data_IF_654552651222
#
_entry.id   IF_654552651222
#
_cell.length_a   1.000
_cell.length_b   1.000
_cell.length_c   1.000
_cell.angle_alpha   90.00
_cell.angle_beta   90.00
_cell.angle_gamma   90.00
#
_symmetry.space_group_name_H-M   'P 1'
#
loop_
_entity.id
_entity.type
_entity.pdbx_description
1 polymer ?
#
# COMPACT_ATOMS: atom_id res chain seq x y z
N UNK A 1 4.87 -11.84 -34.49
CA UNK A 1 3.72 -11.42 -33.30
C UNK A 1 3.65 -10.30 -32.38
N UNK A 2 2.94 -9.70 -32.14
CA UNK A 2 3.19 -8.28 -31.26
C UNK A 2 2.51 -7.80 -30.25
N UNK A 3 3.13 -7.82 -28.77
CA UNK A 3 2.41 -7.52 -27.94
C UNK A 3 3.12 -5.98 -27.11
N UNK A 4 2.35 -5.37 -26.22
CA UNK A 4 3.11 -3.95 -25.22
C UNK A 4 2.54 -4.77 -24.01
N UNK A 5 3.64 -4.32 -23.85
CA UNK A 5 3.85 -4.30 -22.02
C UNK A 5 3.86 -3.28 -21.21
N UNK A 6 3.71 -2.69 -20.30
CA UNK A 6 3.50 -1.60 -19.20
C UNK A 6 5.20 -1.41 -18.77
N UNK A 7 5.44 -0.67 -17.78
CA UNK A 7 6.50 -0.64 -16.79
C UNK A 7 6.53 -1.90 -15.80
N UNK A 8 5.61 -2.00 -15.36
CA UNK A 8 5.26 -3.69 -15.10
C UNK A 8 5.18 -4.72 -15.27
N UNK A 9 5.20 -5.01 -16.91
CA UNK A 9 5.80 -6.26 -17.18
C UNK A 9 4.44 -6.65 -17.84
N UNK A 10 3.13 -6.29 -17.42
CA UNK A 10 1.60 -6.36 -17.88
C UNK A 10 1.42 -6.43 -19.27
N UNK A 11 1.09 -6.99 -19.83
CA UNK A 11 0.76 -7.11 -21.11
C UNK A 11 -1.17 -6.21 -21.09
N UNK A 12 -0.61 -5.06 -21.73
CA UNK A 12 -2.12 -4.20 -21.66
C UNK A 12 -2.51 -4.14 -23.67
N UNK A 13 -1.68 -4.46 -24.43
CA UNK A 13 -2.10 -4.96 -25.87
C UNK A 13 -1.76 -6.20 -26.36
N UNK A 14 -2.56 -6.68 -27.54
CA UNK A 14 -1.84 -7.66 -27.73
C UNK A 14 -2.54 -7.59 -29.37
N UNK A 15 -1.58 -7.82 -30.43
CA UNK A 15 -2.04 -8.13 -31.98
C UNK A 15 -3.09 -9.39 -32.26
N UNK A 16 -3.77 -9.53 -32.70
CA UNK A 16 -4.46 -10.83 -33.64
C UNK A 16 -4.37 -12.11 -33.37
N UNK A 17 -2.72 -11.88 -34.35
CA UNK A 17 -1.66 -13.14 -34.65
C UNK A 17 -1.72 -13.66 -33.54
N UNK A 18 -1.05 -13.17 -31.89
CA UNK A 18 -1.16 -13.75 -30.54
C UNK A 18 -2.32 -13.86 -29.95
N UNK A 19 -3.65 -13.45 -29.93
CA UNK A 19 -4.80 -14.05 -29.63
C UNK A 19 -5.13 -15.29 -30.24
N UNK A 20 -4.90 -15.37 -31.73
CA UNK A 20 -5.56 -16.57 -32.26
C UNK A 20 -4.13 -17.68 -32.05
N UNK A 21 -2.87 -17.37 -31.61
CA UNK A 21 -2.38 -18.41 -31.07
C UNK A 21 -2.43 -19.24 -29.96
N UNK A 22 -2.77 -18.30 -28.76
CA UNK A 22 -3.35 -18.68 -27.90
C UNK A 22 -4.87 -18.99 -27.97
N UNK A 23 -5.34 -18.98 -28.93
CA UNK A 23 -7.06 -19.39 -28.74
C UNK A 23 -7.92 -18.50 -27.81
N UNK A 24 -7.45 -16.85 -28.46
CA UNK A 24 -8.16 -16.02 -27.34
C UNK A 24 -9.03 -14.94 -27.85
N UNK A 25 -10.32 -14.64 -27.69
CA UNK A 25 -11.07 -13.75 -28.58
C UNK A 25 -10.74 -12.52 -28.13
N UNK A 26 -10.16 -12.30 -27.07
CA UNK A 26 -9.69 -10.51 -26.59
C UNK A 26 -8.50 -10.50 -25.76
N UNK A 27 -8.47 -9.22 -25.68
CA UNK A 27 -6.94 -9.06 -24.55
C UNK A 27 -7.32 -9.05 -23.15
N UNK A 28 -8.96 -8.83 -22.75
CA UNK A 28 -9.43 -9.14 -21.62
C UNK A 28 -9.49 -10.41 -20.83
N UNK A 29 -9.96 -11.66 -22.44
CA UNK A 29 -9.88 -13.04 -22.13
C UNK A 29 -8.23 -13.20 -21.62
N UNK A 30 -7.64 -12.76 -22.37
CA UNK A 30 -5.87 -13.05 -22.24
C UNK A 30 -5.11 -12.52 -20.69
N UNK A 31 -5.86 -11.38 -20.61
CA UNK A 31 -5.25 -10.74 -18.86
C UNK A 31 -5.87 -11.73 -18.21
N UNK A 32 -7.03 -11.50 -17.81
CA UNK A 32 -7.68 -13.12 -17.18
C UNK A 32 -6.83 -14.42 -17.03
N UNK A 33 -6.27 -14.77 -18.33
CA UNK A 33 -5.48 -16.24 -17.86
C UNK A 33 -4.08 -15.94 -17.71
N UNK A 34 -3.75 -15.10 -17.20
CA UNK A 34 -2.21 -14.76 -16.80
C UNK A 34 -3.06 -14.54 -15.34
N UNK A 35 -3.94 -14.14 -15.05
CA UNK A 35 -3.85 -13.29 -13.64
C UNK A 35 -4.14 -14.78 -12.90
N UNK A 36 -4.67 -15.48 -13.44
CA UNK A 36 -5.32 -17.23 -13.29
C UNK A 36 -4.14 -18.17 -13.00
N UNK A 37 -3.20 -17.60 -14.17
CA UNK A 37 -1.83 -18.60 -13.99
C UNK A 37 -1.90 -19.45 -14.70
N UNK A 38 -3.14 -19.47 -15.80
CA UNK A 38 -3.36 -20.80 -17.25
C UNK A 38 -2.19 -20.38 -18.16
N UNK A 39 -1.88 -18.99 -18.43
CA UNK A 39 -0.77 -18.94 -19.29
C UNK A 39 0.55 -18.18 -18.72
N UNK A 40 1.75 -18.48 -18.83
CA UNK A 40 3.09 -18.04 -18.25
C UNK A 40 3.74 -17.32 -19.91
N UNK A 41 4.24 -16.21 -19.64
CA UNK A 41 5.01 -15.78 -20.50
C UNK A 41 6.76 -15.21 -19.56
N UNK A 42 7.35 -16.39 -20.02
CA UNK A 42 8.75 -17.09 -19.09
C UNK A 42 9.84 -16.48 -19.82
N UNK A 43 10.48 -15.64 -19.77
CA UNK A 43 12.16 -15.09 -20.17
C UNK A 43 12.88 -16.69 -20.45
N UNK A 44 13.54 -16.92 -21.29
CA UNK A 44 14.62 -17.42 -21.39
C UNK A 44 15.79 -17.23 -21.42
N UNK A 45 15.91 -16.21 -22.58
CA UNK A 45 17.25 -15.42 -22.55
C UNK A 45 16.72 -13.63 -22.31
N UNK A 46 17.48 -12.88 -22.62
CA UNK A 46 17.51 -11.50 -23.15
C UNK A 46 16.58 -11.56 -24.55
N UNK A 47 16.76 -12.40 -25.10
CA UNK A 47 16.17 -12.50 -26.75
C UNK A 47 15.26 -13.56 -26.86
N UNK A 48 14.77 -14.40 -26.15
CA UNK A 48 13.98 -15.56 -26.40
C UNK A 48 13.10 -15.92 -24.78
N UNK A 49 11.57 -15.64 -25.24
CA UNK A 49 10.88 -16.21 -24.48
C UNK A 49 9.96 -17.52 -24.77
N UNK A 50 9.57 -17.99 -23.51
CA UNK A 50 8.90 -19.27 -23.43
C UNK A 50 7.19 -18.44 -23.01
N UNK A 51 5.87 -19.30 -23.98
CA UNK A 51 5.09 -18.81 -23.90
C UNK A 51 4.14 -20.74 -23.27
N UNK A 52 3.81 -20.54 -22.02
CA UNK A 52 3.46 -21.69 -21.65
C UNK A 52 2.21 -21.64 -21.60
N UNK A 53 1.13 -22.73 -21.88
CA UNK A 53 0.04 -22.53 -21.25
C UNK A 53 -0.21 -24.19 -20.54
N UNK A 54 -1.52 -24.58 -20.50
CA UNK A 54 -1.92 -25.84 -19.90
C UNK A 54 -1.46 -27.02 -20.97
N UNK A 55 -1.60 -26.80 -22.27
CA UNK A 55 -1.48 -27.61 -23.33
C UNK A 55 -0.31 -27.63 -24.20
N UNK A 56 0.15 -26.24 -24.28
CA UNK A 56 1.67 -26.45 -24.61
C UNK A 56 2.81 -25.33 -24.14
N UNK A 57 4.07 -25.79 -24.87
CA UNK A 57 4.88 -24.56 -24.57
C UNK A 57 5.65 -24.55 -25.80
N UNK A 58 5.58 -23.04 -25.95
CA UNK A 58 5.97 -22.44 -27.67
C UNK A 58 7.06 -21.48 -27.05
N UNK A 59 8.54 -21.59 -27.58
CA UNK A 59 9.06 -21.24 -27.67
C UNK A 59 9.59 -19.85 -28.89
N UNK A 60 9.57 -18.21 -28.93
CA UNK A 60 10.11 -17.37 -29.72
C UNK A 60 11.34 -16.58 -29.46
N UNK A 61 11.58 -16.14 -30.70
CA UNK A 61 12.79 -15.43 -30.21
C UNK A 61 12.04 -13.96 -30.12
N UNK A 62 12.82 -12.97 -29.61
CA UNK A 62 12.27 -11.80 -29.40
C UNK A 62 12.93 -10.39 -29.52
N UNK A 63 12.10 -9.36 -30.24
CA UNK A 63 12.63 -8.32 -29.89
C UNK A 63 11.73 -7.02 -29.34
N UNK A 64 12.26 -5.98 -28.44
CA UNK A 64 11.98 -5.38 -27.64
C UNK A 64 12.15 -3.59 -28.20
N UNK A 65 11.17 -3.46 -28.38
CA UNK A 65 11.50 -1.67 -28.65
C UNK A 65 11.21 -0.95 -27.33
N UNK A 66 11.22 0.12 -26.73
CA UNK A 66 10.83 0.93 -25.71
C UNK A 66 10.01 1.85 -26.59
N UNK A 67 8.84 2.14 -26.19
CA UNK A 67 7.70 3.34 -26.57
C UNK A 67 7.07 3.96 -25.13
N UNK A 68 7.65 5.55 -25.70
CA UNK A 68 7.77 6.95 -25.25
C UNK A 68 6.33 7.32 -24.74
N UNK A 69 5.26 7.60 -23.99
CA UNK A 69 4.42 8.19 -24.34
C UNK A 69 3.79 9.19 -23.16
N UNK A 70 2.92 10.22 -22.90
CA UNK A 70 2.52 10.71 -22.28
C UNK A 70 1.83 9.77 -21.03
N UNK A 71 1.24 8.49 -20.93
CA UNK A 71 1.33 7.51 -20.22
C UNK A 71 2.16 6.72 -19.64
N UNK A 72 3.36 7.21 -19.73
CA UNK A 72 4.50 6.52 -19.54
C UNK A 72 5.00 5.96 -20.22
N UNK A 73 6.59 4.85 -19.95
CA UNK A 73 7.05 3.81 -21.25
C UNK A 73 6.76 2.62 -21.04
N UNK A 74 6.76 2.30 -22.24
CA UNK A 74 5.92 0.98 -22.76
C UNK A 74 6.98 0.35 -23.56
N UNK A 75 7.09 -1.18 -22.96
CA UNK A 75 7.34 -2.16 -24.01
C UNK A 75 6.99 -2.52 -25.65
N UNK A 76 7.38 -2.49 -26.56
CA UNK A 76 6.71 -3.42 -28.16
C UNK A 76 7.58 -4.13 -28.08
N UNK A 77 7.01 -5.39 -27.18
CA UNK A 77 7.34 -6.77 -27.83
C UNK A 77 7.34 -7.18 -28.86
N UNK A 78 7.98 -7.64 -30.13
CA UNK A 78 7.85 -8.85 -31.22
C UNK A 78 8.27 -9.90 -31.03
N UNK A 79 7.97 -11.18 -31.19
CA UNK A 79 7.87 -12.11 -31.80
C UNK A 79 7.93 -12.96 -32.88
N UNK A 80 9.03 -13.15 -32.79
CA UNK A 80 9.61 -14.03 -34.25
C UNK A 80 9.79 -15.18 -34.21
N UNK A 81 8.98 -16.05 -35.00
CA UNK A 81 8.42 -17.48 -35.15
C UNK A 81 9.67 -17.76 -35.83
N UNK A 82 10.39 -18.67 -35.25
CA UNK A 82 11.56 -19.79 -35.84
C UNK A 82 10.51 -20.64 -37.19
N UNK A 83 10.56 -20.68 -38.56
CA UNK A 83 10.30 -21.07 -39.38
C UNK A 83 10.89 -22.52 -38.88
N UNK A 84 10.00 -23.45 -38.82
CA UNK A 84 10.66 -24.77 -38.08
C UNK A 84 10.67 -25.06 -39.80
N UNK A 85 12.47 -25.67 -40.31
CA UNK A 85 12.67 -25.83 -41.18
C UNK A 85 12.41 -27.53 -40.67
N UNK A 86 11.11 -27.98 -41.33
CA UNK A 86 10.57 -29.50 -41.15
C UNK A 86 10.27 -29.54 -42.80
N UNK A 87 11.53 -30.42 -43.14
CA UNK A 87 11.43 -31.03 -44.53
C UNK A 87 9.96 -31.55 -44.38
N UNK A 88 8.87 -31.47 -44.38
CA UNK A 88 7.84 -32.76 -44.97
C UNK A 88 6.21 -31.85 -45.72
N UNK A 89 6.40 -32.31 -46.83
CA UNK A 89 5.12 -32.01 -47.77
C UNK A 89 3.84 -31.35 -46.88
N UNK A 90 3.32 -30.51 -46.44
CA UNK A 90 2.25 -30.76 -47.78
C UNK A 90 1.51 -29.21 -47.39
N UNK A 91 0.92 -29.30 -48.67
CA UNK A 91 0.22 -28.26 -49.41
C UNK A 91 -1.18 -27.50 -48.46
N UNK A 92 -1.14 -26.46 -48.42
CA UNK A 92 -2.58 -25.12 -48.02
C UNK A 92 -2.13 -23.79 -48.61
N UNK A 93 -2.31 -23.55 -50.26
CA UNK A 93 -2.26 -22.14 -51.15
C UNK A 93 -3.36 -21.73 -50.44
N UNK A 94 -3.61 -20.62 -49.92
CA UNK A 94 -4.52 -19.59 -49.88
C UNK A 94 -3.73 -18.25 -51.03
N UNK A 95 -3.91 -18.56 -51.95
CA UNK A 95 -3.65 -17.31 -52.78
C UNK A 95 -4.93 -16.32 -52.44
N UNK A 96 -4.48 -15.14 -52.02
CA UNK A 96 -5.50 -13.72 -52.75
C UNK A 96 -4.32 -12.90 -52.50
N UNK A 97 -4.16 -12.10 -54.20
CA UNK A 97 -3.75 -11.33 -54.46
C UNK A 97 -4.07 -10.12 -54.10
N UNK A 98 -3.08 -8.55 -53.99
CA UNK A 98 -3.23 -7.59 -54.46
C UNK A 98 -1.61 -6.77 -54.11
N UNK A 99 -1.11 -6.34 -55.73
CA UNK A 99 -0.27 -5.90 -56.38
C UNK A 99 -0.67 -4.41 -56.21
N UNK A 100 -0.05 -3.59 -55.60
CA UNK A 100 0.03 -2.11 -55.79
C UNK A 100 1.70 -1.27 -55.96
N UNK A 101 2.29 -1.18 -56.89
CA UNK A 101 3.10 -0.69 -56.60
C UNK A 101 3.32 0.50 -56.92
N UNK A 102 4.25 1.96 -56.16
CA UNK A 102 4.47 3.04 -56.72
C UNK A 102 5.69 3.43 -56.26
N UNK A 103 6.96 3.35 -56.43
CA UNK A 103 7.54 4.36 -57.12
C UNK A 103 7.99 5.65 -56.82
N UNK A 104 8.87 6.30 -56.63
CA UNK A 104 9.45 7.29 -56.79
C UNK A 104 9.88 8.66 -54.91
N UNK A 105 10.89 9.00 -54.91
CA UNK A 105 11.75 9.97 -55.68
C UNK A 105 12.96 9.92 -54.86
N UNK A 106 14.40 10.04 -54.92
CA UNK A 106 15.24 10.49 -54.87
C UNK A 106 15.28 11.56 -55.22
N UNK A 107 16.02 12.50 -53.98
CA UNK A 107 16.64 13.89 -54.34
C UNK A 107 17.51 13.88 -53.09
N UNK A 108 18.89 14.33 -53.53
CA UNK A 108 20.11 14.75 -53.04
C UNK A 108 20.12 16.22 -53.25
N UNK A 109 19.96 16.95 -52.10
CA UNK A 109 20.96 18.42 -52.31
C UNK A 109 22.00 18.52 -51.02
N UNK A 110 23.39 18.52 -51.68
CA UNK A 110 24.60 19.05 -50.85
C UNK A 110 25.27 20.73 -50.28
N UNK A 111 25.92 20.74 -49.98
CA UNK A 111 26.65 22.23 -49.86
C UNK A 111 26.20 22.64 -48.52
N UNK A 112 26.94 23.72 -48.03
CA UNK A 112 28.23 23.62 -47.85
C UNK A 112 28.87 24.95 -46.88
N UNK A 113 29.36 24.98 -45.62
CA UNK A 113 30.07 25.68 -44.89
C UNK A 113 30.27 26.58 -44.37
N UNK A 114 30.84 27.54 -43.93
CA UNK A 114 31.06 27.54 -42.32
C UNK A 114 30.83 29.13 -42.00
N UNK A 115 31.27 29.44 -40.76
CA UNK A 115 31.91 30.71 -39.96
C UNK A 115 31.83 30.74 -38.62
N UNK A 116 32.80 30.20 -37.67
CA UNK A 116 33.35 31.19 -37.02
C UNK A 116 32.72 32.46 -36.91
N UNK A 117 32.78 33.20 -35.18
CA UNK A 117 34.08 33.42 -34.50
C UNK A 117 33.67 33.67 -33.20
N UNK A 118 34.19 33.93 -32.10
CA UNK A 118 34.54 35.37 -31.10
C UNK A 118 33.82 34.92 -29.79
N UNK A 119 34.85 34.39 -28.75
CA UNK A 119 34.75 34.68 -27.43
C UNK A 119 34.85 35.98 -27.39
N UNK A 120 34.85 36.87 -26.45
CA UNK A 120 35.32 37.45 -25.24
C UNK A 120 34.54 36.99 -23.85
N UNK A 121 35.01 36.59 -22.82
CA UNK A 121 35.96 37.38 -21.73
C UNK A 121 34.81 38.37 -20.94
N UNK A 122 35.22 38.07 -19.64
CA UNK A 122 35.49 39.36 -18.58
C UNK A 122 33.92 39.81 -17.94
N UNK A 123 34.51 39.72 -16.74
CA UNK A 123 34.31 41.05 -15.67
C UNK A 123 32.77 40.99 -14.89
N UNK A 124 32.36 40.49 -13.42
CA UNK A 124 32.46 41.19 -12.50
C UNK A 124 31.68 40.06 -11.05
N UNK A 125 32.30 39.70 -10.35
CA UNK A 125 32.70 40.13 -8.83
C UNK A 125 31.49 40.83 -8.07
N UNK A 126 30.92 40.13 -7.44
CA UNK A 126 30.28 41.19 -6.09
C UNK A 126 30.31 39.85 -5.16
N UNK A 127 31.32 40.29 -4.14
CA UNK A 127 31.38 39.71 -2.90
C UNK A 127 30.47 40.66 -2.02
N UNK A 128 29.85 39.59 -1.07
CA UNK A 128 29.18 39.95 0.11
C UNK A 128 29.52 39.22 1.32
N UNK A 129 30.53 40.06 1.92
CA UNK A 129 30.77 39.03 3.21
C UNK A 129 30.52 40.38 4.02
N UNK A 130 29.40 39.59 5.05
CA UNK A 130 29.26 40.14 6.35
C UNK A 130 28.44 39.11 7.29
N UNK A 131 29.30 39.10 8.02
CA UNK A 131 29.78 38.89 9.56
C UNK A 131 28.36 39.26 10.38
N UNK A 132 28.19 38.56 10.64
CA UNK A 132 27.60 38.96 12.64
C UNK A 132 27.51 37.73 13.78
N UNK A 133 28.81 37.74 14.80
CA UNK A 133 28.88 36.78 15.09
C UNK A 133 28.13 37.74 16.62
N UNK A 134 27.45 36.90 17.35
CA UNK A 134 27.00 37.35 18.48
C UNK A 134 27.00 35.69 19.50
N UNK A 135 27.61 35.50 20.38
CA UNK A 135 28.44 35.89 21.45
C UNK A 135 27.37 34.77 22.50
N UNK A 136 28.67 34.08 22.77
CA UNK A 136 28.71 33.45 24.16
C UNK A 136 27.48 33.74 25.64
N UNK A 137 27.01 33.33 26.29
CA UNK A 137 26.75 33.51 27.53
C UNK A 137 26.23 32.19 28.04
N UNK A 138 26.66 30.99 28.16
CA UNK A 138 27.19 30.74 29.66
C UNK A 138 25.87 30.83 30.82
N UNK A 139 24.88 29.94 31.51
CA UNK A 139 24.84 30.04 33.00
C UNK A 139 24.87 28.48 33.54
N UNK A 140 25.33 27.68 33.71
CA UNK A 140 24.66 26.50 34.43
C UNK A 140 24.27 26.78 35.97
N UNK A 141 23.52 26.78 36.09
CA UNK A 141 23.30 26.65 37.64
C UNK A 141 22.94 24.96 38.35
N UNK A 142 23.63 24.47 39.29
CA UNK A 142 23.54 23.81 40.33
C UNK A 142 22.91 24.25 41.72
N UNK A 143 22.54 23.54 41.70
CA UNK A 143 21.29 23.22 43.24
C UNK A 143 21.22 21.87 43.29
N UNK A 144 22.88 21.03 44.08
CA UNK A 144 22.38 20.78 45.35
C UNK A 144 21.21 20.23 46.45
N UNK A 145 21.12 18.87 46.02
CA UNK A 145 20.86 18.09 47.55
C UNK A 145 19.99 18.41 48.69
N UNK A 146 18.82 17.97 48.48
CA UNK A 146 18.04 17.53 49.87
C UNK A 146 17.92 16.00 50.31
N UNK A 147 17.97 15.58 51.68
CA UNK A 147 18.63 14.71 51.99
C UNK A 147 17.71 14.33 52.91
N UNK A 148 16.65 13.35 53.24
CA UNK A 148 16.38 12.64 54.72
C UNK A 148 15.30 11.55 53.94
N UNK A 149 15.69 10.19 54.09
CA UNK A 149 15.07 9.39 55.40
C UNK A 149 13.86 9.57 55.62
N UNK A 150 13.30 8.22 55.60
CA UNK A 150 13.71 6.75 56.51
C UNK A 150 12.62 5.59 56.05
N UNK A 151 12.86 4.29 55.72
CA UNK A 151 12.17 2.87 56.31
C UNK A 151 10.79 2.64 56.05
N UNK A 152 10.26 1.53 55.16
CA UNK A 152 10.13 0.36 55.84
C UNK A 152 10.01 -0.49 55.05
N UNK A 153 11.38 -1.99 55.68
CA UNK A 153 10.72 -3.53 55.05
C UNK A 153 9.32 -3.72 54.93
N UNK A 154 8.62 -4.17 53.68
CA UNK A 154 8.68 -5.36 53.68
C UNK A 154 8.54 -5.94 52.84
N UNK A 155 9.26 -7.31 53.05
CA UNK A 155 9.54 -8.60 52.87
C UNK A 155 8.48 -9.34 51.87
N UNK A 156 7.80 -9.65 51.08
CA UNK A 156 6.98 -10.35 50.74
C UNK A 156 7.50 -11.35 49.69
N UNK A 157 8.04 -12.32 50.38
CA UNK A 157 8.08 -13.79 49.87
C UNK A 157 6.86 -14.48 49.41
N UNK A 158 6.65 -14.72 47.76
CA UNK A 158 5.60 -15.70 47.35
C UNK A 158 7.03 -16.54 47.05
N UNK A 159 6.18 -17.90 48.09
CA UNK A 159 6.84 -19.28 47.68
C UNK A 159 5.61 -20.04 46.20
N UNK A 160 6.52 -19.80 45.40
CA UNK A 160 5.55 -20.71 44.06
C UNK A 160 5.75 -22.04 43.93
N UNK A 161 4.83 -22.61 43.85
CA UNK A 161 5.17 -24.75 44.32
C UNK A 161 5.40 -25.34 43.38
N UNK A 162 7.08 -25.31 42.82
CA UNK A 162 6.39 -26.17 41.87
C UNK A 162 6.14 -27.22 41.44
N UNK A 163 5.24 -27.98 40.66
CA UNK A 163 4.68 -29.00 40.33
C UNK A 163 5.31 -29.32 38.60
N UNK A 164 6.19 -30.58 38.31
CA UNK A 164 6.16 -30.85 36.91
C UNK A 164 4.89 -31.29 36.33
N UNK A 165 4.51 -30.65 35.61
CA UNK A 165 3.32 -31.43 34.36
C UNK A 165 3.68 -32.21 33.28
N UNK A 166 3.69 -33.92 33.69
CA UNK A 166 3.88 -34.74 32.42
C UNK A 166 2.64 -34.88 32.36
N UNK A 167 2.66 -35.11 30.97
CA UNK A 167 1.61 -36.15 29.92
C UNK A 167 1.87 -35.53 28.66
N UNK A 168 2.67 -36.14 28.18
CA UNK A 168 1.78 -37.82 27.08
C UNK A 168 1.59 -37.66 25.80
N UNK A 169 2.74 -37.54 24.42
CA UNK A 169 2.22 -37.62 23.29
C UNK A 169 1.12 -38.47 22.85
N UNK A 170 0.19 -38.32 22.21
CA UNK A 170 -0.15 -39.44 21.06
C UNK A 170 -1.04 -38.50 19.98
N UNK A 171 -0.47 -39.06 19.15
CA UNK A 171 -0.64 -38.79 17.18
C UNK A 171 -2.06 -38.92 16.92
N UNK A 172 -3.02 -37.97 16.56
CA UNK A 172 -4.28 -38.13 15.77
C UNK A 172 -4.50 -37.42 14.26
N UNK A 173 -3.86 -38.06 13.76
CA UNK A 173 -4.42 -37.80 12.53
C UNK A 173 -5.99 -38.02 12.04
N UNK A 174 -6.16 -36.65 11.71
CA UNK A 174 -7.24 -36.42 11.48
C UNK A 174 -7.75 -37.07 10.22
N UNK A 175 -8.66 -37.99 10.01
CA UNK A 175 -9.19 -38.76 8.74
C UNK A 175 -10.65 -38.28 8.55
N UNK A 176 -10.68 -37.27 7.10
CA UNK A 176 -11.73 -36.50 6.79
C UNK A 176 -12.57 -37.49 6.02
N UNK A 177 -13.58 -37.89 6.72
CA UNK A 177 -14.44 -38.92 6.08
C UNK A 177 -15.76 -38.00 5.72
N UNK A 178 -15.96 -37.36 4.52
CA UNK A 178 -17.15 -37.64 4.21
C UNK A 178 -18.32 -38.13 4.30
N UNK A 179 -19.75 -37.22 4.42
CA UNK A 179 -20.58 -38.45 4.93
C UNK A 179 -21.78 -38.40 3.34
N UNK A 180 -21.59 -39.77 3.06
CA UNK A 180 -22.16 -39.85 1.85
C UNK A 180 -23.91 -40.33 2.75
N UNK A 181 -24.53 -39.03 2.31
CA UNK A 181 -25.95 -38.81 2.17
C UNK A 181 -26.26 -39.53 0.91
N UNK A 182 -27.58 -40.58 1.39
CA UNK A 182 -28.23 -40.98 -0.21
C UNK A 182 -29.45 -40.40 -0.80
N UNK A 183 -28.77 -40.82 -1.99
CA UNK A 183 -29.78 -40.27 -2.90
C UNK A 183 -31.38 -40.54 -2.77
N UNK A 184 -32.30 -39.82 -2.07
CA UNK A 184 -33.93 -39.94 -2.20
C UNK A 184 -34.18 -39.27 -3.59
N UNK A 185 -35.05 -40.11 -4.27
CA UNK A 185 -35.80 -40.39 -5.61
C UNK A 185 -36.98 -38.89 -5.53
N UNK A 186 -37.06 -37.87 -6.44
CA UNK A 186 -38.14 -37.12 -6.50
C UNK A 186 -39.12 -37.72 -6.62
N UNK A 187 -40.25 -37.85 -6.53
CA UNK A 187 -41.69 -38.30 -6.83
C UNK A 187 -42.46 -37.06 -7.83
N UNK A 188 -43.07 -37.62 -8.63
CA UNK A 188 -43.28 -36.85 -9.83
C UNK A 188 -44.88 -36.20 -9.14
N UNK A 189 -44.54 -34.41 -8.99
CA UNK A 189 -45.91 -34.37 -8.57
C UNK A 189 -46.74 -33.06 -9.68
N UNK A 190 -47.61 -33.62 -10.27
CA UNK A 190 -48.67 -33.83 -10.91
C UNK A 190 -49.53 -32.33 -10.71
N UNK A 191 -49.25 -31.41 -11.42
CA UNK A 191 -49.71 -30.39 -11.45
C UNK A 191 -51.47 -29.95 -11.49
N UNK A 192 -52.16 -30.11 -10.40
CA UNK A 192 -53.37 -29.52 -10.43
C UNK A 192 -53.20 -27.69 -10.57
N UNK A 193 -54.51 -27.49 -11.18
CA UNK A 193 -55.05 -26.12 -11.92
C UNK A 193 -55.07 -25.05 -10.40
N UNK A 194 -54.07 -24.32 -10.33
CA UNK A 194 -55.00 -23.50 -9.58
C UNK A 194 -55.32 -22.12 -9.66
N UNK A 195 -56.14 -21.71 -10.02
CA UNK A 195 -56.95 -20.21 -10.95
C UNK A 195 -56.07 -18.96 -10.51
N UNK A 196 -55.53 -18.27 -11.09
CA UNK A 196 -54.19 -16.76 -11.05
C UNK A 196 -55.95 -15.83 -10.16
N UNK A 197 -55.62 -15.70 -9.58
CA UNK A 197 -56.47 -13.97 -9.11
C UNK A 197 -55.62 -12.96 -9.60
N UNK A 198 -55.70 -11.74 -10.25
CA UNK A 198 -54.78 -10.68 -10.64
C UNK A 198 -54.30 -9.91 -9.65
N UNK A 199 -52.96 -10.03 -9.28
CA UNK A 199 -51.91 -9.25 -8.36
C UNK A 199 -52.29 -7.45 -8.49
N UNK A 200 -52.57 -7.35 -7.16
CA UNK A 200 -52.84 -5.94 -7.02
C UNK A 200 -51.26 -5.11 -7.03
N UNK A 201 -51.06 -4.07 -8.10
CA UNK A 201 -49.81 -3.09 -8.52
C UNK A 201 -49.52 -3.13 -7.11
N UNK A 202 -47.89 -3.29 -7.09
CA UNK A 202 -46.91 -3.50 -6.17
C UNK A 202 -46.52 -2.26 -6.59
N UNK A 203 -46.64 -1.12 -5.56
CA UNK A 203 -45.77 0.28 -5.45
C UNK A 203 -44.32 0.09 -4.96
N UNK A 204 -43.49 0.39 -5.86
CA UNK A 204 -42.07 -0.12 -5.31
C UNK A 204 -41.73 0.92 -4.72
N UNK A 205 -41.27 0.86 -3.58
CA UNK A 205 -41.10 2.19 -2.99
C UNK A 205 -39.04 2.19 -3.19
N UNK A 206 -38.68 3.17 -4.16
CA UNK A 206 -37.57 3.16 -4.21
C UNK A 206 -36.64 3.86 -3.11
N UNK A 207 -36.54 3.17 -2.15
CA UNK A 207 -34.86 3.41 -1.28
C UNK A 207 -34.07 4.32 -2.01
N UNK A 208 -34.11 5.46 -2.07
CA UNK A 208 -32.80 6.34 -2.56
C UNK A 208 -31.93 5.53 -1.46
N UNK A 209 -30.89 5.05 -2.18
CA UNK A 209 -29.60 4.94 -0.98
C UNK A 209 -28.84 5.92 -1.04
N UNK A 210 -28.53 6.71 0.08
CA UNK A 210 -27.54 8.06 0.24
C UNK A 210 -25.85 6.94 -0.02
N UNK A 211 -25.56 7.27 -1.48
CA UNK A 211 -24.52 7.31 -1.55
C UNK A 211 -23.61 8.20 -0.74
N UNK A 212 -22.41 7.44 0.79
CA UNK A 212 -21.75 8.44 1.59
C UNK A 212 -21.64 9.39 0.32
N UNK A 213 -20.93 11.11 1.44
CA UNK A 213 -19.88 11.80 0.32
C UNK A 213 -18.51 11.54 0.97
N UNK A 214 -18.10 10.99 -0.33
CA UNK A 214 -16.36 10.88 0.24
C UNK A 214 -15.63 12.10 -0.07
N UNK A 215 -16.14 13.41 -0.56
CA UNK A 215 -15.25 14.11 -1.19
C UNK A 215 -14.17 14.66 0.06
N UNK A 216 -12.85 15.13 -0.29
CA UNK A 216 -12.21 15.39 1.08
C UNK A 216 -12.20 16.72 1.80
N UNK A 217 -12.17 17.06 2.58
CA UNK A 217 -12.54 18.08 3.65
C UNK A 217 -11.07 19.00 3.92
N UNK A 218 -11.07 20.15 3.35
CA UNK A 218 -9.37 20.48 2.97
C UNK A 218 -9.60 21.76 4.60
N UNK A 219 -8.68 21.41 4.90
CA UNK A 219 -8.23 22.33 6.25
C UNK A 219 -7.19 23.34 5.72
N UNK A 220 -7.51 24.52 5.80
CA UNK A 220 -6.88 26.03 5.48
C UNK A 220 -6.08 25.96 6.34
N UNK A 221 -4.53 25.26 6.43
CA UNK A 221 -3.66 25.18 7.03
C UNK A 221 -3.09 26.35 7.84
N UNK A 222 -2.61 27.47 6.58
CA UNK A 222 -2.10 28.55 7.47
C UNK A 222 -3.27 29.62 7.96
N UNK A 223 -4.19 29.90 7.38
CA UNK A 223 -5.39 30.57 8.37
C UNK A 223 -5.83 30.11 9.44
N UNK A 224 -5.49 28.37 9.66
CA UNK A 224 -6.23 27.85 11.24
C UNK A 224 -4.78 28.29 11.80
N UNK A 225 -3.66 27.85 11.59
CA UNK A 225 -2.61 28.09 12.18
C UNK A 225 -2.14 28.88 12.85
N UNK A 226 -2.52 30.14 11.91
CA UNK A 226 -2.35 31.34 12.27
C UNK A 226 -3.18 32.01 13.02
N UNK A 227 -4.55 31.24 13.24
CA UNK A 227 -5.60 32.05 14.19
C UNK A 227 -5.53 31.33 15.69
N UNK A 228 -4.81 30.36 16.06
CA UNK A 228 -4.61 29.46 16.82
C UNK A 228 -3.05 29.95 17.08
N UNK A 229 -2.18 30.62 16.55
CA UNK A 229 -0.40 30.72 16.75
C UNK A 229 0.28 30.28 17.04
N UNK A 230 0.05 29.51 16.02
CA UNK A 230 1.28 28.02 15.77
C UNK A 230 1.86 28.32 14.63
N UNK A 231 2.36 26.91 14.16
CA UNK A 231 2.85 26.96 12.97
C UNK A 231 2.35 25.88 12.40
N UNK A 232 2.58 25.90 10.74
CA UNK A 232 1.58 25.07 9.90
C UNK A 232 2.30 23.25 10.52
N UNK A 233 3.73 23.52 10.85
CA UNK A 233 4.41 21.76 10.90
C UNK A 233 3.55 21.37 12.57
N UNK A 234 3.53 22.67 13.80
CA UNK A 234 3.05 22.15 14.81
C UNK A 234 1.06 21.62 14.78
N UNK A 235 0.69 22.68 14.02
CA UNK A 235 -0.75 22.24 13.54
C UNK A 235 -0.65 20.87 12.91
N UNK A 236 0.03 20.01 11.94
CA UNK A 236 -0.43 18.87 11.82
C UNK A 236 -0.01 18.12 12.72
N UNK A 237 0.91 18.17 12.91
CA UNK A 237 1.68 17.24 14.65
C UNK A 237 0.34 17.00 15.46
N UNK A 238 -0.65 18.62 15.79
CA UNK A 238 -1.84 18.59 16.84
C UNK A 238 -2.86 17.91 16.13
N UNK A 239 -2.88 18.32 15.29
CA UNK A 239 -4.17 17.18 13.94
C UNK A 239 -4.04 15.58 14.63
N UNK A 240 -2.47 15.19 14.01
CA UNK A 240 -2.34 13.67 14.29
C UNK A 240 -2.95 13.10 15.83
N UNK A 241 -2.15 13.76 16.65
CA UNK A 241 -2.59 13.95 17.96
C UNK A 241 -3.98 13.81 18.10
N UNK A 242 -5.18 14.60 17.24
CA UNK A 242 -6.17 14.49 17.81
C UNK A 242 -6.26 13.17 17.40
N UNK A 243 -6.54 12.87 16.10
CA UNK A 243 -6.96 11.86 15.30
C UNK A 243 -6.46 10.75 16.51
N UNK A 244 -5.25 10.28 16.71
CA UNK A 244 -4.71 9.37 17.61
C UNK A 244 -5.82 9.25 19.07
N UNK A 245 -5.83 10.29 19.35
CA UNK A 245 -6.81 10.53 20.47
C UNK A 245 -8.53 9.81 20.09
N UNK A 246 -8.59 10.30 18.82
CA UNK A 246 -10.17 9.82 18.54
C UNK A 246 -9.90 8.67 18.69
N UNK A 247 -9.29 7.32 18.07
CA UNK A 247 -9.27 6.61 17.48
C UNK A 247 -8.60 5.56 19.14
N UNK A 248 -7.88 6.19 20.11
CA UNK A 248 -7.87 5.48 21.25
C UNK A 248 -9.19 5.76 22.06
N UNK A 249 -9.56 6.61 21.60
CA UNK A 249 -11.50 7.21 22.65
C UNK A 249 -12.50 5.79 21.54
N UNK A 250 -12.65 5.40 20.92
CA UNK A 250 -13.40 5.08 20.02
C UNK A 250 -14.59 3.80 20.96
N UNK A 251 -13.62 2.88 21.93
CA UNK A 251 -13.95 1.66 23.10
C UNK A 251 -14.99 2.68 23.56
N UNK A 252 -14.43 3.69 24.49
CA UNK A 252 -15.33 5.11 25.20
C UNK A 252 -16.22 5.25 24.45
N UNK A 253 -16.22 6.38 23.15
CA UNK A 253 -17.20 6.52 22.73
C UNK A 253 -18.60 5.81 22.35
N UNK A 254 -18.22 4.20 22.13
CA UNK A 254 -19.18 3.06 21.65
C UNK A 254 -19.46 2.66 23.29
N UNK A 255 -18.77 3.15 24.32
CA UNK A 255 -19.96 2.74 25.93
C UNK A 255 -21.24 2.62 26.11
N UNK A 256 -21.39 1.80 26.59
CA UNK A 256 -22.69 1.59 27.33
C UNK A 256 -22.86 2.79 28.51
N UNK A 257 -21.74 2.94 29.43
CA UNK A 257 -21.26 3.24 30.00
C UNK A 257 -21.48 4.90 30.04
N UNK A 258 -22.40 5.86 30.45
CA UNK A 258 -22.79 7.46 30.10
C UNK A 258 -21.55 8.44 30.75
N UNK A 259 -20.71 7.86 31.52
CA UNK A 259 -19.71 8.67 32.20
C UNK A 259 -18.43 8.38 31.33
N UNK A 260 -17.68 7.48 30.80
CA UNK A 260 -16.96 6.88 30.05
C UNK A 260 -17.31 7.68 28.66
N UNK A 261 -18.47 7.56 27.84
CA UNK A 261 -18.67 8.13 26.89
C UNK A 261 -18.70 9.83 26.81
N UNK A 262 -19.53 10.25 27.76
CA UNK A 262 -19.11 11.57 27.72
C UNK A 262 -17.85 12.38 28.31
N UNK A 263 -17.31 11.85 28.90
CA UNK A 263 -15.76 11.75 28.95
C UNK A 263 -15.17 11.76 28.15
N UNK A 264 -15.14 11.08 27.03
CA UNK A 264 -14.84 11.35 25.53
C UNK A 264 -15.22 12.00 24.83
N UNK A 265 -16.34 12.20 24.87
CA UNK A 265 -17.41 13.39 23.66
C UNK A 265 -16.60 14.60 24.21
N UNK A 266 -15.97 15.20 25.81
CA UNK A 266 -15.89 16.16 26.04
C UNK A 266 -14.87 16.31 25.98
N UNK A 267 -13.06 15.45 25.63
CA UNK A 267 -12.24 15.72 25.45
C UNK A 267 -12.01 16.30 23.55
N UNK A 268 -12.71 15.02 23.05
CA UNK A 268 -13.00 14.98 21.69
C UNK A 268 -13.49 16.87 21.26
N UNK A 269 -14.50 16.73 22.16
CA UNK A 269 -14.97 18.39 21.20
C UNK A 269 -14.04 19.49 21.80
N UNK A 270 -13.51 19.08 23.16
CA UNK A 270 -12.33 20.15 23.81
C UNK A 270 -11.22 20.32 22.75
N UNK A 271 -10.56 19.21 22.25
CA UNK A 271 -9.51 19.13 21.01
C UNK A 271 -9.94 19.74 20.37
N UNK A 272 -11.05 19.64 19.31
CA UNK A 272 -11.80 19.84 18.07
C UNK A 272 -11.88 21.31 18.17
N UNK A 273 -12.16 22.04 19.14
CA UNK A 273 -12.55 23.14 19.54
C UNK A 273 -10.91 24.13 19.14
N UNK A 274 -10.04 23.30 20.12
CA UNK A 274 -8.86 23.92 20.09
C UNK A 274 -7.91 24.31 18.91
N UNK A 275 -8.54 22.90 17.86
CA UNK A 275 -7.78 22.51 16.28
C UNK A 275 -9.24 23.37 15.35
N UNK A 276 -9.92 24.22 15.66
CA UNK A 276 -11.36 24.78 14.93
C UNK A 276 -11.45 23.83 13.86
N UNK A 277 -12.20 22.62 14.57
CA UNK A 277 -12.93 21.94 13.49
C UNK A 277 -14.08 22.04 13.78
N UNK A 278 -14.93 22.75 12.93
CA UNK A 278 -16.47 22.92 13.18
C UNK A 278 -17.41 21.59 12.83
N UNK A 279 -17.17 20.90 11.56
CA UNK A 279 -17.68 19.81 11.13
C UNK A 279 -17.75 18.24 12.53
N UNK A 280 -16.52 18.33 13.05
CA UNK A 280 -16.22 17.29 14.05
C UNK A 280 -17.05 18.15 15.25
N UNK A 281 -17.10 19.05 15.46
CA UNK A 281 -17.94 19.85 16.67
C UNK A 281 -19.85 19.41 16.56
N UNK A 282 -19.89 19.47 15.25
CA UNK A 282 -21.10 19.21 14.80
C UNK A 282 -21.78 18.08 15.08
N UNK A 283 -21.14 17.10 14.81
CA UNK A 283 -20.93 15.48 15.14
C UNK A 283 -20.95 14.96 16.61
N UNK A 284 -20.52 15.81 17.40
CA UNK A 284 -19.69 15.90 18.58
C UNK A 284 -21.02 16.15 19.30
N UNK A 285 -21.70 17.51 19.37
CA UNK A 285 -22.91 17.75 19.50
C UNK A 285 -24.37 17.06 19.45
N UNK A 286 -24.01 16.51 17.99
CA UNK A 286 -25.44 14.55 18.19
C UNK A 286 -25.15 13.80 18.84
N UNK A 287 -23.54 13.58 18.74
CA UNK A 287 -23.54 12.79 19.91
C UNK A 287 -23.69 12.70 21.11
N UNK A 288 -23.82 13.56 22.18
CA UNK A 288 -24.05 14.19 23.46
C UNK A 288 -25.40 14.34 23.79
N UNK A 289 -26.14 14.35 22.59
CA UNK A 289 -27.39 14.19 22.30
C UNK A 289 -28.41 12.91 22.57
N UNK A 290 -27.74 12.00 21.71
CA UNK A 290 -28.18 10.71 20.78
C UNK A 290 -28.01 10.13 22.11
N UNK A 291 -28.72 8.70 22.47
CA UNK A 291 -28.76 7.42 23.58
C UNK A 291 -27.80 6.60 22.83
N UNK A 292 -27.30 5.39 23.58
CA UNK A 292 -26.11 4.84 23.27
C UNK A 292 -27.07 3.84 22.23
N UNK A 293 -27.89 3.70 21.73
CA UNK A 293 -28.43 2.45 20.65
C UNK A 293 -28.86 3.26 19.52
N UNK A 294 -28.69 4.56 19.53
CA UNK A 294 -28.37 5.55 18.33
C UNK A 294 -27.35 6.41 17.52
N UNK A 295 -26.15 5.59 18.58
CA UNK A 295 -25.28 6.42 18.54
C UNK A 295 -24.16 5.94 17.50
N UNK A 296 -24.31 4.76 16.80
CA UNK A 296 -23.72 3.72 16.08
C UNK A 296 -23.93 4.36 14.83
N UNK A 297 -24.66 4.98 13.79
CA UNK A 297 -23.97 5.34 12.61
C UNK A 297 -23.50 6.93 12.58
N UNK A 298 -23.93 7.84 13.87
CA UNK A 298 -22.79 9.12 14.21
C UNK A 298 -21.60 9.20 14.50
N UNK A 299 -21.06 7.29 15.31
CA UNK A 299 -19.99 6.89 15.47
C UNK A 299 -19.33 6.97 14.34
N UNK A 300 -19.67 6.12 13.02
CA UNK A 300 -19.72 5.81 11.45
C UNK A 300 -19.17 6.95 11.13
N UNK A 301 -20.23 7.98 10.87
CA UNK A 301 -19.98 9.05 10.47
C UNK A 301 -18.96 10.00 10.85
N UNK A 302 -18.74 10.33 12.25
CA UNK A 302 -17.51 11.06 13.10
C UNK A 302 -16.13 10.01 12.42
N UNK A 303 -16.27 9.01 12.24
CA UNK A 303 -14.87 8.70 11.83
C UNK A 303 -14.67 8.60 10.19
N UNK A 304 -15.72 8.61 9.56
CA UNK A 304 -15.89 8.94 8.05
C UNK A 304 -15.64 10.35 7.77
N UNK A 305 -15.69 10.99 8.97
CA UNK A 305 -15.55 12.77 8.57
C UNK A 305 -14.05 12.65 8.93
N UNK A 306 -13.48 11.88 9.68
CA UNK A 306 -11.89 12.01 10.14
C UNK A 306 -11.52 11.82 8.97
N UNK A 307 -11.60 10.40 8.50
CA UNK A 307 -10.85 9.94 7.79
C UNK A 307 -10.72 10.86 6.14
N UNK A 308 -11.53 11.95 5.94
CA UNK A 308 -11.67 12.98 5.06
C UNK A 308 -10.99 14.39 5.54
N UNK A 309 -10.39 14.30 7.03
CA UNK A 309 -9.32 15.23 6.76
C UNK A 309 -8.26 15.29 6.37
N UNK A 310 -8.05 16.57 5.66
CA UNK A 310 -6.64 16.49 5.19
C UNK A 310 -6.29 18.31 5.23
N UNK A 311 -4.57 18.16 5.14
CA UNK A 311 -4.01 20.19 5.00
C UNK A 311 -3.70 19.77 3.52
N UNK A 312 -3.45 18.71 2.32
CA UNK A 312 -2.99 18.52 1.33
C UNK A 312 -4.15 19.52 0.48
N UNK A 313 -3.59 20.77 -0.09
CA UNK A 313 -4.00 21.36 -0.87
C UNK A 313 -4.36 20.77 -2.30
N UNK A 314 -5.73 20.44 -2.89
CA UNK A 314 -5.44 19.27 -4.37
C UNK A 314 -5.01 20.13 -5.03
N UNK A 315 -3.80 20.39 -5.47
CA UNK A 315 -3.31 21.40 -6.96
C UNK A 315 -3.01 20.68 -8.11
N UNK A 316 -4.61 20.17 -7.81
CA UNK A 316 -5.21 19.47 -9.21
C UNK A 316 -5.28 20.52 -10.63
N UNK A 317 -4.27 21.61 -10.81
CA UNK A 317 -5.08 22.90 -11.83
C UNK A 317 -3.25 23.13 -11.81
N UNK A 318 -1.84 22.98 -11.30
CA UNK A 318 -0.74 23.35 -12.16
C UNK A 318 0.32 22.70 -11.95
N UNK A 319 0.48 21.65 -12.84
CA UNK A 319 1.91 21.06 -13.67
C UNK A 319 2.46 22.26 -13.32
N UNK A 320 3.50 22.54 -12.51
CA UNK A 320 4.92 22.84 -13.06
C UNK A 320 5.86 21.34 -12.80
N UNK A 321 6.59 21.34 -14.15
CA UNK A 321 7.75 20.40 -13.99
C UNK A 321 8.68 20.33 -12.73
N UNK A 322 8.43 20.39 -11.61
CA UNK A 322 9.86 19.98 -10.95
C UNK A 322 10.73 18.91 -11.47
N UNK A 323 11.57 19.40 -12.18
CA UNK A 323 13.03 18.81 -12.57
C UNK A 323 13.44 18.31 -10.99
N UNK A 324 13.44 17.19 -10.85
CA UNK A 324 14.51 16.93 -9.51
C UNK A 324 14.74 15.63 -9.60
N UNK A 325 16.10 15.14 -10.56
CA UNK A 325 16.80 14.24 -11.06
C UNK A 325 16.79 13.53 -9.43
N UNK A 326 16.15 12.56 -9.73
CA UNK A 326 16.12 10.88 -8.91
C UNK A 326 16.89 10.01 -9.81
N UNK A 327 18.01 9.84 -8.98
CA UNK A 327 18.71 8.46 -9.83
C UNK A 327 18.19 7.57 -10.04
N UNK A 328 17.79 6.73 -12.03
CA UNK A 328 17.32 5.88 -11.72
C UNK A 328 17.69 4.59 -10.87
N UNK A 329 17.46 4.28 -9.75
CA UNK A 329 18.15 3.00 -9.57
C UNK A 329 16.94 1.88 -10.28
N UNK A 330 18.36 1.53 -11.02
CA UNK A 330 17.46 -0.24 -11.64
C UNK A 330 17.48 -0.93 -10.54
N UNK A 331 16.26 -2.12 -10.51
CA UNK A 331 16.18 -2.40 -9.70
C UNK A 331 16.74 -4.18 -10.62
N UNK A 332 17.80 -4.12 -10.51
CA UNK A 332 18.58 -4.67 -10.81
C UNK A 332 18.41 -6.55 -9.70
N UNK A 333 17.65 -6.78 -9.95
CA UNK A 333 17.73 -8.31 -8.67
C UNK A 333 18.49 -9.55 -9.20
N UNK A 334 19.92 -8.76 -8.56
CA UNK A 334 21.04 -9.74 -8.34
C UNK A 334 21.34 -10.74 -7.24
N UNK A 335 20.54 -11.69 -7.66
CA UNK A 335 20.87 -12.64 -6.92
C UNK A 335 22.65 -13.16 -6.84
N UNK A 336 23.01 -12.55 -6.30
CA UNK A 336 24.69 -12.80 -5.85
C UNK A 336 24.16 -14.25 -4.84
N UNK A 337 24.64 -15.51 -5.98
CA UNK A 337 25.23 -16.34 -4.89
C UNK A 337 26.38 -16.35 -4.77
N UNK A 338 26.51 -15.87 -3.62
CA UNK A 338 27.87 -16.05 -3.19
C UNK A 338 28.16 -16.79 -2.22
N UNK A 339 29.06 -17.99 -2.20
CA UNK A 339 29.15 -18.93 -1.55
C UNK A 339 28.85 -18.42 0.41
N UNK A 340 28.26 -18.99 0.99
CA UNK A 340 27.70 -18.97 2.36
C UNK A 340 29.20 -18.84 3.19
N UNK A 341 30.08 -18.11 3.65
CA UNK A 341 30.55 -18.45 4.39
C UNK A 341 29.79 -17.97 5.88
N UNK A 342 29.60 -19.23 6.17
CA UNK A 342 28.79 -19.29 7.98
C UNK A 342 29.81 -18.73 8.74
N UNK A 343 29.51 -17.26 9.45
CA UNK A 343 29.93 -16.63 10.32
C UNK A 343 29.59 -17.34 11.90
N UNK A 344 29.94 -17.70 12.39
CA UNK A 344 29.54 -18.26 13.44
C UNK A 344 28.34 -17.30 14.31
N UNK A 345 26.81 -17.95 14.32
CA UNK A 345 26.04 -17.38 15.19
C UNK A 345 26.83 -16.85 16.41
N UNK A 346 27.36 -15.89 17.25
CA UNK A 346 26.69 -15.84 18.69
C UNK A 346 24.96 -16.05 18.78
N UNK A 347 24.95 -17.10 19.62
CA UNK A 347 23.93 -17.39 19.84
C UNK A 347 23.29 -16.51 21.16
N UNK A 348 22.96 -14.92 21.02
CA UNK A 348 22.62 -14.27 21.98
C UNK A 348 21.53 -13.22 20.77
N UNK A 349 20.50 -13.23 21.23
CA UNK A 349 19.33 -12.37 20.38
C UNK A 349 19.85 -10.96 20.34
N UNK A 350 18.78 -10.26 20.30
CA UNK A 350 18.59 -8.77 20.06
C UNK A 350 17.59 -8.95 21.30
N UNK A 351 17.17 -9.45 21.97
CA UNK A 351 16.42 -9.50 23.10
C UNK A 351 15.41 -9.60 22.55
N UNK A 352 14.10 -9.03 23.46
CA UNK A 352 12.66 -9.56 22.78
C UNK A 352 12.30 -8.16 23.17
N UNK A 353 11.24 -8.24 21.79
CA UNK A 353 9.90 -6.72 21.51
C UNK A 353 8.74 -6.79 21.86
N UNK A 354 8.16 -6.63 23.00
CA UNK A 354 6.62 -6.48 23.25
C UNK A 354 5.79 -5.21 22.16
N UNK A 355 4.97 -5.98 21.34
CA UNK A 355 4.09 -5.09 20.96
C UNK A 355 3.04 -4.82 21.43
N UNK A 356 2.56 -5.49 22.79
CA UNK A 356 1.47 -5.19 23.67
C UNK A 356 0.90 -3.88 24.28
N UNK A 357 0.66 -3.11 23.58
CA UNK A 357 0.30 -1.57 24.53
C UNK A 357 0.78 -0.45 23.59
N UNK A 358 1.45 -0.69 22.35
CA UNK A 358 2.06 0.23 21.30
C UNK A 358 1.11 1.01 21.03
N UNK A 359 1.10 2.49 20.69
CA UNK A 359 -0.05 3.52 20.83
C UNK A 359 -0.18 3.93 19.11
N UNK A 360 -1.22 3.60 18.76
CA UNK A 360 -1.47 4.08 17.23
C UNK A 360 -0.67 5.12 16.94
N UNK A 361 0.38 5.22 15.97
CA UNK A 361 0.60 6.45 15.33
C UNK A 361 -0.31 7.24 13.69
N UNK A 362 -0.84 7.93 13.74
CA UNK A 362 -1.42 8.33 12.70
C UNK A 362 -0.95 9.31 11.58
N UNK A 363 -1.63 8.83 10.52
CA UNK A 363 -0.76 9.66 9.45
C UNK A 363 -1.63 9.80 8.35
N UNK A 364 -1.56 10.82 7.38
CA UNK A 364 -2.68 11.13 6.42
C UNK A 364 -2.47 9.69 5.20
N UNK A 365 -3.58 9.33 5.20
CA UNK A 365 -3.75 8.12 4.16
C UNK A 365 -5.30 8.27 3.84
N UNK A 366 -4.96 8.69 2.42
CA UNK A 366 -6.35 8.65 1.54
C UNK A 366 -6.24 8.05 0.73
N UNK A 367 -7.50 6.59 0.53
CA UNK A 367 -7.71 5.60 -0.25
C UNK A 367 -7.91 6.07 -1.99
N UNK A 368 -9.08 7.02 -1.84
CA UNK A 368 -8.98 7.73 -2.99
C UNK A 368 -7.65 8.69 -3.83
N UNK A 369 -6.90 9.31 -2.62
CA UNK A 369 -5.57 9.58 -3.34
C UNK A 369 -4.74 8.45 -3.85
N UNK A 370 -4.51 7.65 -3.34
CA UNK A 370 -3.49 6.13 -3.78
C UNK A 370 -4.24 5.88 -5.38
N UNK A 371 -5.63 5.37 -5.18
CA UNK A 371 -6.61 5.30 -6.17
C UNK A 371 -6.51 5.88 -7.48
N UNK A 372 -6.66 7.37 -7.41
CA UNK A 372 -6.28 8.22 -8.46
C UNK A 372 -4.44 8.39 -8.82
N UNK A 373 -3.87 8.18 -7.90
CA UNK A 373 -2.26 7.67 -8.47
C UNK A 373 -1.95 6.80 -9.10
N UNK A 374 -2.43 5.76 -8.35
CA UNK A 374 -2.39 4.55 -9.43
C UNK A 374 -3.12 4.35 -10.65
N UNK A 375 -4.26 5.04 -10.72
CA UNK A 375 -4.92 5.38 -11.61
C UNK A 375 -5.82 3.85 -12.01
N UNK A 376 -6.49 3.33 -10.63
CA UNK A 376 -6.96 2.19 -10.37
C UNK A 376 -8.62 2.70 -9.92
N UNK A 377 -9.72 1.33 -9.36
CA UNK A 377 -10.46 1.96 -8.90
C UNK A 377 -10.17 1.97 -7.82
N UNK A 378 -10.89 2.58 -6.67
CA UNK A 378 -10.48 3.04 -5.39
C UNK A 378 -11.31 1.20 -4.52
N UNK A 379 -12.25 0.61 -5.09
CA UNK A 379 -12.32 -1.11 -4.53
C UNK A 379 -11.39 -1.45 -4.79
N UNK A 380 -10.61 -1.87 -5.74
CA UNK A 380 -9.66 -2.16 -6.05
C UNK A 380 -7.88 -2.13 -4.93
N UNK A 381 -7.67 -0.95 -5.37
CA UNK A 381 -6.95 -0.09 -4.26
C UNK A 381 -7.19 -0.93 -2.17
N UNK A 382 -8.78 -1.01 -2.03
CA UNK A 382 -8.77 -1.34 -0.90
C UNK A 382 -9.13 -2.49 -1.19
N UNK A 383 -8.92 -3.81 -1.41
CA UNK A 383 -8.51 -4.97 -1.78
C UNK A 383 -7.16 -5.23 -1.67
N UNK A 384 -5.92 -4.47 -2.31
CA UNK A 384 -4.60 -4.60 -2.58
C UNK A 384 -4.42 -3.78 -0.52
N UNK A 385 -5.37 -3.03 -0.17
CA UNK A 385 -4.75 -2.84 1.41
C UNK A 385 -5.34 -3.35 2.25
N UNK A 386 -6.16 -4.18 2.12
CA UNK A 386 -6.48 -5.63 2.69
C UNK A 386 -5.49 -6.62 2.67
N UNK A 387 -5.42 -6.84 1.78
CA UNK A 387 -3.76 -7.87 1.13
C UNK A 387 -2.61 -7.74 2.12
N UNK A 388 -2.32 -5.99 2.10
CA UNK A 388 -0.83 -5.51 2.39
C UNK A 388 -1.40 -6.10 3.85
N UNK A 389 -2.42 -5.75 5.06
CA UNK A 389 -2.87 -5.80 6.26
C UNK A 389 -2.45 -6.90 6.50
N UNK A 390 -3.23 -8.19 5.91
CA UNK A 390 -2.38 -9.55 6.31
C UNK A 390 -1.38 -9.87 6.45
N UNK A 391 -0.42 -9.34 4.96
CA UNK A 391 1.02 -9.41 5.14
C UNK A 391 1.72 -9.12 5.91
N UNK A 392 1.32 -7.95 6.28
CA UNK A 392 2.23 -6.96 7.78
C UNK A 392 1.59 -7.76 8.64
N UNK A 393 0.93 -8.38 9.06
CA UNK A 393 0.71 -8.94 10.08
C UNK A 393 2.00 -10.68 10.36
N UNK A 394 1.75 -11.53 9.50
CA UNK A 394 2.39 -12.47 9.15
C UNK A 394 3.85 -12.18 9.15
N UNK A 395 4.41 -11.05 8.67
CA UNK A 395 5.50 -10.85 8.26
C UNK A 395 6.18 -9.78 9.26
N UNK A 396 5.53 -9.13 10.30
CA UNK A 396 6.05 -8.80 11.26
C UNK A 396 5.93 -9.83 12.66
N UNK A 397 5.64 -11.11 12.84
CA UNK A 397 5.30 -11.92 13.88
C UNK A 397 7.17 -12.52 12.74
N UNK A 398 7.60 -13.09 12.03
CA UNK A 398 8.22 -13.41 11.62
C UNK A 398 9.87 -12.49 11.69
N UNK A 399 9.61 -11.04 11.97
CA UNK A 399 10.67 -10.29 12.24
C UNK A 399 10.85 -10.18 13.79
N UNK A 400 9.94 -10.11 14.50
CA UNK A 400 9.94 -10.29 16.02
C UNK A 400 10.46 -11.72 16.27
N UNK A 401 10.42 -12.54 15.39
CA UNK A 401 11.28 -14.38 15.80
C UNK A 401 12.34 -14.62 14.99
N UNK A 402 13.10 -13.29 14.55
CA UNK A 402 13.93 -12.92 13.77
C UNK A 402 15.24 -11.69 14.76
N UNK A 403 14.08 -11.18 15.32
CA UNK A 403 15.00 -10.33 16.06
C UNK A 403 15.46 -10.99 17.25
N UNK A 404 14.57 -11.98 18.00
CA UNK A 404 15.21 -12.79 19.39
C UNK A 404 15.70 -13.76 18.55
N UNK A 405 16.28 -14.46 17.40
CA UNK A 405 17.06 -14.75 17.08
C UNK A 405 18.54 -14.31 16.25
N UNK A 406 18.81 -12.77 16.84
CA UNK A 406 19.93 -12.17 16.57
C UNK A 406 20.13 -12.09 15.12
N UNK A 407 18.64 -12.51 13.74
CA UNK A 407 18.95 -12.68 12.62
C UNK A 407 18.37 -11.38 11.98
N UNK A 408 19.22 -10.38 11.98
CA UNK A 408 19.13 -9.05 11.54
C UNK A 408 19.36 -9.45 9.80
N UNK A 409 19.84 -10.19 8.98
CA UNK A 409 19.58 -10.47 7.59
C UNK A 409 17.79 -10.74 6.98
N UNK A 410 17.31 -11.30 7.95
CA UNK A 410 16.11 -11.83 7.97
C UNK A 410 15.32 -10.51 8.33
N UNK A 411 15.40 -9.87 9.37
CA UNK A 411 14.89 -8.40 9.65
C UNK A 411 14.79 -7.07 8.33
N UNK A 412 15.86 -7.30 7.93
CA UNK A 412 16.24 -6.36 6.61
C UNK A 412 15.53 -7.26 5.28
N UNK A 413 15.43 -8.20 5.42
CA UNK A 413 14.55 -8.81 4.09
C UNK A 413 13.27 -8.26 3.93
N UNK A 414 12.81 -8.59 5.39
CA UNK A 414 10.88 -8.25 5.46
C UNK A 414 10.71 -6.73 5.49
N UNK A 415 11.99 -5.96 6.25
CA UNK A 415 11.86 -4.60 5.96
C UNK A 415 12.00 -3.93 4.59
N UNK A 416 12.63 -4.95 3.48
CA UNK A 416 12.70 -4.48 2.14
C UNK A 416 10.98 -4.76 1.32
N UNK A 417 11.01 -5.89 2.05
CA UNK A 417 9.66 -6.76 1.48
C UNK A 417 7.85 -5.63 1.49
N UNK A 418 8.02 -5.51 3.18
CA UNK A 418 6.73 -4.71 3.19
C UNK A 418 6.82 -3.29 2.60
N UNK A 419 8.25 -2.82 2.71
CA UNK A 419 8.64 -1.77 2.32
C UNK A 419 7.80 -1.55 0.63
N UNK A 420 8.30 -2.27 -0.31
CA UNK A 420 7.97 -2.91 -2.05
C UNK A 420 6.38 -2.61 -1.84
N UNK A 421 5.83 -3.65 -0.71
CA UNK A 421 4.42 -3.69 -0.77
C UNK A 421 3.87 -1.98 -0.20
N UNK A 422 3.78 -1.38 0.66
CA UNK A 422 3.78 -0.66 1.33
C UNK A 422 3.95 1.03 0.46
N UNK A 423 5.05 0.92 -0.57
CA UNK A 423 5.25 1.88 -1.17
C UNK A 423 4.63 1.76 -2.74
N UNK A 424 4.39 0.82 -3.24
CA UNK A 424 3.73 -0.12 -4.29
C UNK A 424 1.74 0.67 -4.04
N UNK A 425 1.42 0.88 -2.75
CA UNK A 425 0.16 1.32 -2.53
C UNK A 425 -0.23 2.69 -1.89
N UNK A 426 0.95 3.25 -2.28
CA UNK A 426 1.51 5.18 -1.85
C UNK A 426 1.57 5.05 -0.46
N UNK A 427 1.67 3.78 0.90
CA UNK A 427 1.43 4.46 1.89
C UNK A 427 2.92 4.94 2.60
N UNK A 428 3.34 6.34 1.94
CA UNK A 428 4.40 6.62 2.43
C UNK A 428 5.54 6.37 3.88
N UNK A 429 4.45 6.67 4.83
CA UNK A 429 4.84 6.66 6.00
C UNK A 429 5.44 5.71 6.38
N UNK A 430 4.89 4.38 6.47
CA UNK A 430 4.83 2.70 6.47
C UNK A 430 6.45 2.66 5.68
N UNK A 431 6.64 3.04 4.58
CA UNK A 431 7.46 2.58 3.65
C UNK A 431 8.93 3.00 4.54
N UNK A 432 8.70 4.42 4.87
CA UNK A 432 10.01 4.97 5.09
C UNK A 432 10.70 4.86 6.30
N UNK A 433 9.50 4.13 7.28
CA UNK A 433 10.02 3.63 8.87
C UNK A 433 10.71 2.08 8.22
N UNK A 434 10.05 1.40 6.92
CA UNK A 434 10.71 -0.21 6.71
C UNK A 434 11.65 0.31 5.83
N UNK A 435 12.22 1.50 5.30
CA UNK A 435 13.12 1.64 4.64
C UNK A 435 14.46 2.06 5.98
N UNK A 436 14.12 2.82 6.77
CA UNK A 436 14.64 2.35 8.21
C UNK A 436 15.33 1.06 8.88
N UNK A 437 14.31 0.31 8.98
CA UNK A 437 14.20 -1.17 9.74
C UNK A 437 15.27 -1.93 7.91
N UNK A 438 15.28 -1.64 7.13
CA UNK A 438 15.87 -2.32 5.84
C UNK A 438 17.29 -1.85 5.60
N UNK A 439 17.51 -0.61 6.23
CA UNK A 439 19.22 -0.12 6.13
C UNK A 439 19.02 -0.22 7.78
N UNK A 440 18.83 -0.53 8.74
CA UNK A 440 19.43 -0.64 10.06
C UNK A 440 20.56 -1.54 10.01
N UNK A 441 21.64 -0.76 10.50
CA UNK A 441 23.21 -1.37 10.86
C UNK A 441 23.09 -1.72 12.52
N UNK A 442 22.58 -0.55 12.90
CA UNK A 442 22.67 -1.15 14.80
C UNK A 442 21.61 -1.51 15.08
N UNK A 443 21.82 -3.17 15.86
CA UNK A 443 20.82 -3.81 16.10
C UNK A 443 20.12 -2.75 17.46
N UNK A 444 21.09 -2.15 18.17
CA UNK A 444 20.28 -1.14 19.17
C UNK A 444 19.15 -0.34 18.81
N UNK A 445 19.30 -0.23 17.48
CA UNK A 445 17.88 0.97 17.20
C UNK A 445 16.52 -0.06 16.48
N UNK A 446 16.89 -1.16 16.42
CA UNK A 446 15.97 -1.89 15.42
C UNK A 446 14.72 -1.96 16.86
N UNK A 447 14.77 -2.07 17.99
CA UNK A 447 13.45 -2.22 18.95
C UNK A 447 12.78 -1.14 18.64
N UNK A 448 13.19 0.50 18.58
CA UNK A 448 12.27 1.38 18.83
C UNK A 448 12.24 1.93 17.01
N UNK A 449 12.65 1.40 16.34
CA UNK A 449 11.96 0.88 14.94
C UNK A 449 10.84 0.30 14.45
N UNK A 450 11.19 -0.82 14.91
CA UNK A 450 10.06 -1.85 14.63
C UNK A 450 8.54 -1.63 15.48
N UNK A 451 8.69 -0.72 16.69
CA UNK A 451 8.17 -0.21 17.26
C UNK A 451 6.93 1.17 16.98
N UNK A 452 7.43 1.80 15.73
CA UNK A 452 7.03 3.09 15.57
C UNK A 452 6.11 2.60 14.60
N UNK A 453 7.15 1.37 13.07
CA UNK A 453 6.41 0.73 12.44
C UNK A 453 5.17 0.52 12.62
N UNK A 454 5.29 -0.58 13.64
CA UNK A 454 3.81 -1.25 14.28
C UNK A 454 2.79 -0.10 14.74
N UNK A 455 3.35 1.00 15.41
CA UNK A 455 2.29 2.08 16.00
C UNK A 455 1.56 2.71 14.44
N UNK A 456 2.34 3.24 13.78
CA UNK A 456 1.88 3.64 12.13
C UNK A 456 0.96 2.48 11.55
N UNK A 457 1.37 1.16 11.39
CA UNK A 457 0.52 0.16 11.07
C UNK A 457 -0.60 -0.23 12.05
N UNK A 458 -0.92 -0.02 13.19
CA UNK A 458 -1.90 -0.40 13.68
C UNK A 458 -2.74 1.21 13.46
N UNK A 459 -2.53 2.03 13.43
CA UNK A 459 -3.33 3.00 12.87
C UNK A 459 -3.51 3.36 11.42
N UNK A 460 -2.93 2.68 10.37
CA UNK A 460 -3.69 2.65 9.29
C UNK A 460 -4.30 1.25 9.03
N UNK A 461 -4.51 0.32 9.75
CA UNK A 461 -5.26 -1.03 9.61
C UNK A 461 -6.52 -0.37 10.46
N UNK A 462 -6.44 0.57 11.20
CA UNK A 462 -8.20 0.71 12.18
C UNK A 462 -8.50 2.12 11.28
N UNK A 463 -7.95 2.58 10.43
CA UNK A 463 -8.49 3.58 9.73
C UNK A 463 -9.40 3.33 8.40
N UNK A 464 -8.75 2.07 8.01
CA UNK A 464 -8.93 1.13 6.96
C UNK A 464 -10.27 0.38 7.49
N UNK A 465 -10.16 -0.50 8.47
CA UNK A 465 -11.26 -1.00 9.56
C UNK A 465 -12.12 -0.27 9.47
N UNK A 466 -12.17 1.04 9.68
CA UNK A 466 -13.19 1.90 9.51
C UNK A 466 -13.85 2.25 8.98
N UNK A 467 -13.11 2.38 7.50
CA UNK A 467 -13.57 3.16 6.26
C UNK A 467 -14.64 1.54 5.88
N UNK A 468 -14.17 0.74 5.84
CA UNK A 468 -14.66 -0.71 4.96
C UNK A 468 -16.31 -1.46 6.02
N UNK A 469 -16.29 -0.01 7.00
CA UNK A 469 -17.70 -0.94 7.56
C UNK A 469 -18.80 0.36 7.20
#
# INVERSE_FOLDING_TARGET
MYYITNHTDQIIAADNSLLDLLNMESIEALSKQLILGDIHFTPLTEKSISIVTEQKSLNFDIQTSVLSSLMGDFTLVHLEMEATKDDDTSIFTFSDENEVKDSLLQEEETEDTPNETLIPEDDDLIFIKDTLSIAEESEAHTIQEEKEEKEKDETFSLEMNEKPFMLDEEDELFDLTIPKVPEETIEEITLDTVQIAEPEPFVAQEVEEKVPDTTPIIIDLTKVSESIGISDEDYTTFLNEYIDTAISLETDLQSTQTEKRSAAISTLTQLADVLQLPFVNDIMSKLSTLSTDNSKDTIESFYATLSRLTTEKDDVATVKPLTQAEPSIQEELILVDKPLESKEKNNEGFGTINLEGIKPIHFDFQLEAAANDLSLPVELIEEFVHDFIDQAHIETEKMLTAYEKGDLDTIQKIGHLLKGASSNLRINPLSDTLYEIQFCEDSSNLDALIKRYWGQFLAFEQQIDILSK
#
